data_IF_058653364344
#
_entry.id   IF_058653364344
#
_cell.length_a   1.000
_cell.length_b   1.000
_cell.length_c   1.000
_cell.angle_alpha   90.00
_cell.angle_beta   90.00
_cell.angle_gamma   90.00
#
_symmetry.space_group_name_H-M   'P 1'
#
loop_
_entity.id
_entity.type
_entity.pdbx_description
1 polymer ?
#
# COMPACT_ATOMS: atom_id res chain seq x y z
N UNK A 1 -16.38 14.48 20.96
CA UNK A 1 -18.29 14.86 21.23
C UNK A 1 -18.47 13.55 21.84
N UNK A 2 -19.37 13.43 22.54
CA UNK A 2 -19.80 12.53 23.44
C UNK A 2 -20.21 11.00 22.64
N UNK A 3 -20.93 11.42 21.43
CA UNK A 3 -20.47 10.27 20.39
C UNK A 3 -19.33 9.22 20.11
N UNK A 4 -18.60 9.80 19.88
CA UNK A 4 -17.15 9.38 19.86
C UNK A 4 -16.74 8.85 21.33
N UNK A 5 -17.12 8.78 22.26
CA UNK A 5 -16.22 8.23 23.83
C UNK A 5 -16.34 6.76 23.38
N UNK A 6 -15.26 6.49 23.96
CA UNK A 6 -14.44 4.89 24.04
C UNK A 6 -16.04 3.90 24.54
N UNK A 7 -16.33 2.78 23.71
CA UNK A 7 -17.38 2.01 24.29
C UNK A 7 -18.82 2.32 23.09
N UNK A 8 -18.67 3.89 22.32
CA UNK A 8 -19.69 3.53 21.76
C UNK A 8 -19.91 3.19 20.66
N UNK A 9 -20.91 2.76 19.87
CA UNK A 9 -21.13 2.29 18.51
C UNK A 9 -20.53 2.81 17.62
N UNK A 10 -20.55 4.22 17.32
CA UNK A 10 -19.84 5.04 16.32
C UNK A 10 -18.07 5.17 16.63
N UNK A 11 -17.87 5.05 18.16
CA UNK A 11 -15.99 4.86 18.46
C UNK A 11 -15.67 3.93 17.74
N UNK A 12 -16.98 2.30 17.37
CA UNK A 12 -16.30 1.00 17.53
C UNK A 12 -16.53 1.12 15.55
N UNK A 13 -17.45 1.76 15.21
CA UNK A 13 -17.71 1.95 13.66
C UNK A 13 -16.52 2.31 12.90
N UNK A 14 -16.18 3.87 13.66
CA UNK A 14 -15.35 4.17 12.94
C UNK A 14 -13.78 3.52 12.79
N UNK A 15 -13.69 3.12 14.37
CA UNK A 15 -12.33 2.37 14.35
C UNK A 15 -12.16 1.05 12.99
N UNK A 16 -13.45 -0.09 12.75
CA UNK A 16 -13.60 -0.70 12.05
C UNK A 16 -13.74 -0.29 10.60
N UNK A 17 -13.73 0.97 10.22
CA UNK A 17 -14.32 1.23 8.99
C UNK A 17 -13.06 1.67 8.81
N UNK A 18 -12.06 2.43 9.87
CA UNK A 18 -10.54 2.59 9.14
C UNK A 18 -9.41 2.07 9.30
N UNK A 19 -9.77 0.60 9.71
CA UNK A 19 -8.86 -0.85 9.46
C UNK A 19 -9.14 -1.14 8.25
N UNK A 20 -11.03 -1.19 7.74
CA UNK A 20 -11.15 -1.62 6.41
C UNK A 20 -10.81 -1.09 5.42
N UNK A 21 -10.99 0.60 5.59
CA UNK A 21 -9.81 1.21 4.24
C UNK A 21 -8.24 0.50 4.40
N UNK A 22 -7.96 0.99 5.45
CA UNK A 22 -6.02 0.96 5.41
C UNK A 22 -6.30 -0.89 5.24
N UNK A 23 -6.43 -1.74 5.35
CA UNK A 23 -6.12 -3.45 5.62
C UNK A 23 -6.51 -3.62 3.94
N UNK A 24 -7.57 -3.06 3.26
CA UNK A 24 -8.36 -3.67 2.04
C UNK A 24 -8.32 -2.42 1.17
N UNK A 25 -9.31 -1.47 1.42
CA UNK A 25 -9.48 -0.74 0.59
C UNK A 25 -7.62 -0.27 -0.47
N UNK A 26 -7.10 0.79 0.44
CA UNK A 26 -5.98 0.77 0.31
C UNK A 26 -4.94 0.08 -0.54
N UNK A 27 -4.52 -0.90 0.09
CA UNK A 27 -3.84 -1.93 -0.84
C UNK A 27 -4.38 -2.44 -1.92
N UNK A 28 -5.99 -2.74 -2.37
CA UNK A 28 -6.30 -3.19 -3.40
C UNK A 28 -6.33 -1.73 -4.89
N UNK A 29 -6.49 -0.67 -4.16
CA UNK A 29 -6.83 0.44 -4.77
C UNK A 29 -5.14 0.87 -5.40
N UNK A 30 -4.44 0.74 -4.55
CA UNK A 30 -2.72 1.13 -5.17
C UNK A 30 -2.32 0.17 -5.65
N UNK A 31 -2.02 -1.21 -5.27
CA UNK A 31 -1.96 -2.47 -6.12
C UNK A 31 -2.12 -2.55 -7.43
N UNK A 32 -3.48 -2.11 -7.46
CA UNK A 32 -3.91 -2.29 -9.38
C UNK A 32 -3.08 -1.16 -9.39
N UNK A 33 -3.12 0.31 -9.40
CA UNK A 33 -2.82 0.99 -9.62
C UNK A 33 -0.74 1.15 -10.04
N UNK A 34 -0.42 1.19 -9.20
CA UNK A 34 1.44 0.31 -9.02
C UNK A 34 1.88 -0.56 -9.83
N UNK A 35 1.23 -2.12 -9.01
CA UNK A 35 1.85 -3.17 -10.15
C UNK A 35 0.48 -3.79 -10.83
N UNK A 36 -0.25 -3.32 -10.89
CA UNK A 36 -1.26 -3.48 -12.09
C UNK A 36 -1.04 -2.62 -13.72
N UNK A 37 -0.84 -1.69 -13.19
CA UNK A 37 -1.06 -0.73 -14.77
C UNK A 37 0.71 -0.15 -14.45
N UNK A 38 1.11 1.07 -13.57
CA UNK A 38 2.35 1.59 -14.14
C UNK A 38 3.61 0.98 -14.06
N UNK A 39 3.92 0.24 -13.54
CA UNK A 39 5.04 -0.74 -13.65
C UNK A 39 5.12 -1.71 -15.39
N UNK A 40 4.26 -2.01 -15.72
CA UNK A 40 4.01 -1.94 -17.22
C UNK A 40 3.64 -1.36 -18.11
N UNK A 41 3.35 -0.26 -17.62
CA UNK A 41 2.80 1.04 -18.66
C UNK A 41 4.43 1.39 -18.81
N UNK A 42 5.15 1.51 -17.53
CA UNK A 42 6.37 2.01 -18.09
C UNK A 42 7.58 1.09 -19.13
N UNK A 43 7.30 0.22 -18.82
CA UNK A 43 7.71 -1.00 -20.22
C UNK A 43 7.29 -0.67 -21.43
N UNK A 44 5.76 -0.84 -22.01
CA UNK A 44 5.02 -0.58 -22.77
C UNK A 44 3.71 0.14 -22.68
N UNK A 45 3.50 0.89 -23.64
CA UNK A 45 1.95 1.77 -23.64
C UNK A 45 0.93 0.87 -23.23
N UNK A 46 1.13 -0.15 -24.23
CA UNK A 46 -0.24 -1.40 -24.42
C UNK A 46 0.35 -2.33 -23.45
N UNK A 47 0.25 -2.24 -22.26
CA UNK A 47 0.86 -2.83 -21.17
C UNK A 47 -0.12 -4.05 -20.44
N UNK A 48 -0.70 -3.95 -21.28
CA UNK A 48 -1.68 -5.75 -20.74
C UNK A 48 -1.48 -6.66 -22.16
N UNK A 49 -0.03 -6.35 -22.83
CA UNK A 49 0.71 -7.27 -23.66
C UNK A 49 2.06 -7.68 -22.90
N UNK A 50 2.08 -6.98 -21.54
CA UNK A 50 3.27 -7.48 -21.17
C UNK A 50 2.77 -8.21 -19.87
N UNK A 51 3.92 -9.57 -19.69
CA UNK A 51 3.14 -10.18 -18.56
C UNK A 51 3.75 -9.72 -17.11
N UNK A 52 2.92 -10.17 -15.81
CA UNK A 52 2.96 -9.26 -14.51
C UNK A 52 4.82 -9.97 -14.39
N UNK A 53 5.12 -9.09 -13.48
CA UNK A 53 6.24 -9.76 -13.31
C UNK A 53 7.69 -8.94 -14.49
N UNK A 54 7.60 -8.85 -15.11
CA UNK A 54 8.20 -8.75 -16.33
C UNK A 54 8.82 -7.04 -15.54
N UNK A 55 10.39 -7.24 -15.92
CA UNK A 55 11.93 -6.29 -14.89
C UNK A 55 12.13 -5.03 -15.62
N UNK A 56 12.34 -4.32 -15.01
CA UNK A 56 12.38 -2.86 -16.35
C UNK A 56 13.07 -2.11 -14.69
N UNK A 57 14.79 -1.65 -15.29
CA UNK A 57 15.00 -0.66 -14.46
C UNK A 57 14.61 0.52 -14.39
N UNK A 58 14.36 1.16 -15.16
CA UNK A 58 13.24 2.36 -15.09
C UNK A 58 12.02 2.35 -14.95
N UNK A 59 11.41 1.34 -14.77
CA UNK A 59 9.94 0.69 -14.70
C UNK A 59 9.67 0.67 -12.69
N UNK A 60 11.33 0.15 -12.44
CA UNK A 60 11.44 0.12 -10.69
C UNK A 60 11.65 0.71 -10.15
N UNK A 61 12.50 2.26 -10.79
CA UNK A 61 12.85 3.03 -9.90
C UNK A 61 11.87 4.11 -9.94
N UNK A 62 10.97 4.60 -11.22
CA UNK A 62 9.86 5.54 -11.02
C UNK A 62 8.76 4.99 -10.03
N UNK A 63 8.25 3.57 -10.49
CA UNK A 63 7.29 3.29 -9.18
C UNK A 63 7.55 2.88 -7.41
N UNK A 64 8.80 2.84 -7.15
CA UNK A 64 9.72 3.57 -6.14
C UNK A 64 9.36 4.73 -5.55
N UNK A 65 10.47 5.45 -6.44
CA UNK A 65 10.17 7.22 -6.03
C UNK A 65 8.58 7.53 -6.10
N UNK A 66 7.46 7.33 -7.37
CA UNK A 66 6.30 8.04 -7.22
C UNK A 66 5.63 7.06 -5.93
N UNK A 67 6.06 5.88 -5.77
CA UNK A 67 5.38 5.77 -4.06
C UNK A 67 5.61 6.48 -3.18
N UNK A 68 6.80 6.55 -3.23
CA UNK A 68 7.08 7.29 -1.72
C UNK A 68 6.98 8.74 -1.94
N UNK A 69 6.30 9.54 -3.13
CA UNK A 69 5.91 10.99 -2.73
C UNK A 69 4.53 10.67 -2.91
N UNK A 70 4.26 9.72 -2.99
CA UNK A 70 2.75 9.82 -2.18
C UNK A 70 2.64 9.96 -1.01
N UNK A 71 3.29 9.95 -0.60
CA UNK A 71 3.68 9.15 1.64
C UNK A 71 4.31 10.97 2.13
N UNK A 72 4.06 11.26 3.32
CA UNK A 72 4.29 12.31 4.01
C UNK A 72 6.04 12.16 3.39
N UNK A 73 6.35 13.29 3.81
CA UNK A 73 8.21 13.33 3.42
C UNK A 73 8.69 13.07 4.70
N UNK A 74 7.92 12.52 5.50
CA UNK A 74 8.75 12.29 7.39
C UNK A 74 9.18 10.42 6.87
N UNK A 75 8.13 10.10 6.07
CA UNK A 75 8.10 8.42 6.01
C UNK A 75 8.72 8.21 4.67
N UNK A 76 8.98 9.28 4.03
CA UNK A 76 9.72 8.73 2.50
C UNK A 76 10.89 7.86 2.41
N UNK A 77 11.74 7.73 3.82
CA UNK A 77 12.90 6.73 3.61
C UNK A 77 11.79 5.15 3.70
N UNK A 78 10.83 5.07 4.47
CA UNK A 78 10.28 3.95 5.05
C UNK A 78 9.58 3.51 3.24
N UNK A 79 8.75 4.32 3.17
CA UNK A 79 8.20 4.44 1.59
C UNK A 79 9.26 4.01 0.55
N UNK A 80 9.97 4.49 0.12
CA UNK A 80 11.24 4.12 -1.18
C UNK A 80 11.00 2.36 -0.57
N UNK A 81 12.02 2.38 0.70
CA UNK A 81 12.34 0.52 1.11
C UNK A 81 11.28 -0.37 0.68
N UNK A 82 9.86 0.08 1.49
CA UNK A 82 8.34 -0.79 1.36
C UNK A 82 7.97 -0.86 -0.64
N UNK A 83 8.21 0.38 -1.04
CA UNK A 83 7.67 0.65 -2.40
C UNK A 83 8.77 -0.89 -3.22
N UNK A 84 10.28 -0.19 -3.15
CA UNK A 84 11.17 -1.56 -3.50
C UNK A 84 10.64 -3.19 -3.05
N UNK A 85 10.64 -3.16 -1.99
CA UNK A 85 10.25 -4.92 -1.64
C UNK A 85 8.91 -4.85 -1.87
N UNK A 86 7.70 -4.51 -2.22
CA UNK A 86 6.54 -4.72 -3.06
C UNK A 86 6.36 -5.15 -4.34
N UNK A 87 7.65 -4.22 -4.93
CA UNK A 87 8.07 -4.40 -6.46
C UNK A 87 8.90 -5.49 -6.46
N UNK A 88 10.13 -5.75 -5.86
CA UNK A 88 10.49 -6.91 -5.24
C UNK A 88 9.16 -8.60 -5.44
N UNK A 89 8.65 -8.37 -4.40
CA UNK A 89 7.33 -9.29 -4.45
C UNK A 89 6.45 -9.64 -5.68
N UNK A 90 6.03 -8.16 -6.63
CA UNK A 90 5.48 -8.78 -7.59
C UNK A 90 6.36 -9.36 -8.69
N UNK A 91 7.67 -9.00 -9.06
CA UNK A 91 8.74 -9.74 -9.84
C UNK A 91 8.62 -11.13 -9.14
N UNK A 92 8.65 -12.10 -7.73
CA UNK A 92 8.90 -12.80 -7.00
C UNK A 92 8.03 -13.61 -7.86
N UNK A 93 6.69 -13.39 -6.89
CA UNK A 93 5.54 -13.96 -7.23
C UNK A 93 4.33 -13.79 -8.20
N UNK A 94 5.16 -12.80 -9.27
CA UNK A 94 4.19 -12.84 -10.51
C UNK A 94 2.78 -12.59 -10.02
N UNK A 95 2.07 -12.11 -9.17
CA UNK A 95 0.90 -12.37 -8.61
C UNK A 95 0.47 -10.87 -8.41
N UNK A 96 -0.45 -10.38 -8.75
CA UNK A 96 -1.36 -9.39 -8.18
C UNK A 96 -2.13 -9.34 -6.68
N UNK A 97 -2.13 -10.43 -6.45
CA UNK A 97 -2.94 -10.69 -5.34
C UNK A 97 -1.92 -11.01 -4.11
N UNK A 98 -0.99 -11.89 -4.39
CA UNK A 98 0.38 -11.68 -3.31
C UNK A 98 0.45 -10.14 -3.28
N UNK A 99 0.88 -9.60 -4.03
CA UNK A 99 0.99 -8.04 -3.41
C UNK A 99 0.26 -7.16 -2.78
N UNK A 100 -1.42 -7.45 -3.26
CA UNK A 100 -2.16 -6.84 -2.58
C UNK A 100 -2.48 -7.39 -0.70
N UNK A 101 -2.12 -8.75 -0.94
CA UNK A 101 -1.79 -9.80 0.40
C UNK A 101 -0.91 -9.10 1.29
N UNK A 102 0.45 -9.18 0.69
CA UNK A 102 1.26 -8.63 1.55
C UNK A 102 1.17 -6.87 1.90
N UNK A 103 0.83 -5.88 1.12
CA UNK A 103 0.52 -4.86 1.78
C UNK A 103 -0.64 -4.61 2.55
N UNK A 104 -1.84 -4.94 2.31
CA UNK A 104 -3.02 -5.56 3.75
C UNK A 104 -2.18 -6.05 4.52
N UNK A 105 -1.19 -6.74 4.89
CA UNK A 105 -0.62 -7.55 5.92
C UNK A 105 -0.08 -6.66 6.75
N UNK A 106 0.97 -5.68 5.79
CA UNK A 106 1.66 -4.80 6.66
C UNK A 106 0.95 -3.29 7.22
N UNK A 107 0.17 -3.51 5.91
CA UNK A 107 -0.33 -2.39 6.36
C UNK A 107 -1.80 -2.16 7.96
N UNK A 108 -2.52 -3.83 8.21
CA UNK A 108 -2.76 -4.91 9.13
C UNK A 108 -1.68 -4.41 10.35
N UNK A 109 -0.48 -4.65 10.41
CA UNK A 109 0.82 -4.64 11.65
C UNK A 109 0.99 -3.05 11.99
N UNK A 110 0.87 -2.47 10.65
CA UNK A 110 0.97 -1.02 10.95
C UNK A 110 0.26 -0.06 12.17
N UNK A 111 -1.28 -0.98 11.32
CA UNK A 111 -2.65 0.20 12.15
C UNK A 111 -2.59 -0.51 13.44
N UNK A 112 -2.16 -1.70 14.07
CA UNK A 112 -2.27 -2.47 15.57
C UNK A 112 -0.89 -2.24 15.96
N UNK A 113 0.21 -1.32 15.33
CA UNK A 113 1.11 -0.80 15.92
C UNK A 113 0.95 0.81 16.54
N UNK A 114 -0.10 1.68 15.26
CA UNK A 114 0.07 2.30 15.97
C UNK A 114 -1.47 2.97 17.42
N UNK A 115 -2.25 1.73 17.18
CA UNK A 115 -3.19 1.52 18.13
C UNK A 115 -2.68 1.43 19.60
N UNK A 116 -1.48 0.85 19.30
CA UNK A 116 -0.68 0.27 20.83
C UNK A 116 0.25 1.29 21.13
N UNK A 117 0.80 2.48 19.94
CA UNK A 117 2.19 3.61 20.79
C UNK A 117 1.32 5.05 20.67
N UNK A 118 0.04 4.70 19.76
CA UNK A 118 -0.71 6.28 20.21
C UNK A 118 0.22 7.15 19.05
N UNK A 119 0.82 6.50 17.82
CA UNK A 119 1.50 7.22 16.61
C UNK A 119 0.46 7.66 15.59
N UNK A 120 -0.62 8.25 16.24
CA UNK A 120 -1.56 8.41 15.28
C UNK A 120 -1.16 9.40 13.98
N UNK A 121 -0.17 9.84 13.85
CA UNK A 121 0.33 10.80 12.58
C UNK A 121 0.61 9.54 11.23
N UNK A 122 0.50 8.55 11.55
CA UNK A 122 0.65 7.23 10.52
C UNK A 122 -0.75 6.62 10.05
N UNK A 123 -1.56 7.30 10.87
CA UNK A 123 -3.34 6.80 10.24
C UNK A 123 -4.45 7.37 9.44
#
# INVERSE_FOLDING_TARGET
>A
PAIFAAGSLAYWASLILRFARLVLVVPIVEEIFWRGFLLRYLIREDFSRVPFGTFSWLSFIVVTVAFALGHAMADWPAALITGGLYNLVAYRTKSLLSCALTHGITNLLLGLWIMQTGQWGFW
#
